data_IF_987665291187
#
_entry.id   IF_987665291187
#
_cell.length_a   1.000
_cell.length_b   1.000
_cell.length_c   1.000
_cell.angle_alpha   90.00
_cell.angle_beta   90.00
_cell.angle_gamma   90.00
#
_symmetry.space_group_name_H-M   'P 1'
#
loop_
_entity.id
_entity.type
_entity.pdbx_description
1 polymer ?
#
# COMPACT_ATOMS: atom_id res chain seq x y z
N UNK A 1 -20.27 -41.67 24.95
CA UNK A 1 -19.66 -42.18 24.12
C UNK A 1 -19.41 -41.10 23.05
N UNK A 2 -18.52 -40.53 22.70
CA UNK A 2 -18.36 -39.11 21.82
C UNK A 2 -17.56 -40.02 21.02
N UNK A 3 -18.16 -39.96 19.80
CA UNK A 3 -17.65 -40.91 18.41
C UNK A 3 -16.62 -39.64 17.95
N UNK A 4 -15.67 -39.66 17.45
CA UNK A 4 -14.59 -38.35 16.98
C UNK A 4 -14.38 -39.16 15.82
N UNK A 5 -15.27 -38.68 14.77
CA UNK A 5 -15.30 -38.16 13.32
C UNK A 5 -13.73 -38.06 12.71
N UNK A 6 -13.05 -39.17 12.87
CA UNK A 6 -11.33 -38.82 11.59
C UNK A 6 -12.05 -37.72 10.69
N UNK A 7 -11.08 -36.89 10.04
CA UNK A 7 -11.57 -36.55 8.47
C UNK A 7 -10.84 -38.00 7.92
N UNK A 8 -9.90 -38.65 7.84
CA UNK A 8 -9.85 -39.75 7.68
C UNK A 8 -11.38 -40.86 6.95
N UNK A 9 -11.93 -40.50 8.15
CA UNK A 9 -13.23 -41.46 8.00
C UNK A 9 -14.46 -40.78 7.10
N UNK A 10 -14.26 -39.69 7.19
CA UNK A 10 -15.64 -39.06 6.25
C UNK A 10 -14.68 -38.88 4.67
N UNK A 11 -13.52 -39.26 4.29
CA UNK A 11 -12.89 -39.25 2.94
C UNK A 11 -13.11 -40.90 2.35
N UNK A 12 -13.78 -41.46 3.17
CA UNK A 12 -13.47 -43.06 3.31
C UNK A 12 -15.03 -43.54 3.18
N UNK A 13 -15.53 -42.96 3.16
CA UNK A 13 -16.87 -42.83 3.28
C UNK A 13 -17.72 -42.88 1.87
N UNK A 14 -17.91 -43.98 0.85
CA UNK A 14 -18.40 -43.52 -0.26
C UNK A 14 -19.72 -43.26 -0.39
N UNK A 15 -20.52 -42.50 0.30
CA UNK A 15 -21.58 -41.39 0.03
C UNK A 15 -21.30 -40.23 -0.17
N UNK A 16 -19.93 -39.99 0.32
CA UNK A 16 -19.57 -38.59 -0.25
C UNK A 16 -19.01 -38.25 -1.72
N UNK A 17 -18.54 -39.51 -2.36
CA UNK A 17 -18.32 -39.84 -3.76
C UNK A 17 -19.29 -40.09 -4.47
N UNK A 18 -20.48 -40.42 -4.18
CA UNK A 18 -22.14 -40.67 -4.95
C UNK A 18 -22.61 -39.13 -5.30
N UNK A 19 -22.43 -37.80 -3.91
CA UNK A 19 -23.05 -36.93 -4.01
C UNK A 19 -22.07 -35.91 -4.91
N UNK A 20 -20.96 -36.26 -5.22
CA UNK A 20 -19.83 -35.30 -6.33
C UNK A 20 -20.14 -35.69 -7.68
N UNK A 21 -21.00 -37.45 -8.20
CA UNK A 21 -20.88 -37.60 -9.28
C UNK A 21 -22.52 -37.40 -9.70
N UNK A 22 -23.51 -36.84 -8.86
CA UNK A 22 -24.68 -36.55 -9.47
C UNK A 22 -24.94 -35.09 -9.36
N UNK A 23 -24.33 -33.84 -8.95
CA UNK A 23 -24.56 -32.74 -9.54
C UNK A 23 -23.91 -32.17 -11.09
N UNK A 24 -24.75 -32.10 -11.93
CA UNK A 24 -24.41 -31.35 -13.01
C UNK A 24 -23.35 -30.55 -13.01
N UNK A 25 -21.83 -30.57 -12.81
CA UNK A 25 -20.60 -30.79 -13.33
C UNK A 25 -20.34 -29.16 -13.61
N UNK A 26 -21.46 -29.18 -14.98
CA UNK A 26 -21.00 -27.91 -16.04
C UNK A 26 -21.75 -26.69 -15.39
N UNK A 27 -23.06 -26.74 -14.93
CA UNK A 27 -23.75 -25.42 -14.13
C UNK A 27 -22.94 -25.34 -13.09
N UNK A 28 -22.56 -26.06 -11.87
CA UNK A 28 -21.74 -25.54 -11.15
C UNK A 28 -20.38 -25.03 -10.83
N UNK A 29 -19.86 -25.05 -12.31
CA UNK A 29 -18.38 -25.22 -12.86
C UNK A 29 -18.89 -23.88 -13.23
N UNK A 30 -19.50 -23.49 -14.25
CA UNK A 30 -20.14 -21.88 -14.63
C UNK A 30 -20.60 -20.96 -13.44
N UNK A 31 -21.09 -21.72 -12.28
CA UNK A 31 -20.80 -20.56 -11.39
C UNK A 31 -19.91 -20.30 -10.42
N UNK A 32 -19.27 -21.05 -10.42
CA UNK A 32 -17.44 -21.23 -9.46
C UNK A 32 -16.85 -20.22 -10.65
N UNK A 33 -16.72 -20.12 -11.80
CA UNK A 33 -16.33 -19.16 -13.13
C UNK A 33 -16.57 -18.24 -13.04
N UNK A 34 -17.60 -17.55 -12.50
CA UNK A 34 -18.38 -16.42 -12.16
C UNK A 34 -17.41 -15.42 -10.87
N UNK A 35 -16.54 -16.55 -9.99
CA UNK A 35 -15.66 -15.72 -9.37
C UNK A 35 -14.23 -15.65 -10.64
N UNK A 36 -14.61 -14.22 -10.71
CA UNK A 36 -13.19 -13.86 -11.47
C UNK A 36 -12.52 -13.41 -10.19
N UNK A 37 -11.30 -14.58 -9.70
CA UNK A 37 -10.33 -14.46 -8.97
C UNK A 37 -9.76 -12.56 -9.45
N UNK A 38 -9.76 -11.11 -8.89
CA UNK A 38 -9.45 -9.96 -9.63
C UNK A 38 -7.91 -10.24 -8.62
N UNK A 39 -7.36 -10.67 -9.54
CA UNK A 39 -5.71 -11.01 -9.36
C UNK A 39 -5.34 -9.35 -9.15
N UNK A 40 -5.07 -9.23 -7.64
CA UNK A 40 -4.70 -7.66 -7.26
C UNK A 40 -3.55 -7.05 -8.25
N UNK A 41 -4.16 -6.16 -8.99
CA UNK A 41 -2.96 -5.23 -10.06
C UNK A 41 -1.73 -5.15 -9.05
N UNK A 42 -0.70 -5.61 -9.69
CA UNK A 42 0.50 -5.12 -8.93
C UNK A 42 0.83 -3.42 -9.37
N UNK A 43 1.14 -2.87 -8.64
CA UNK A 43 1.83 -1.55 -9.35
C UNK A 43 2.63 -1.82 -10.21
N UNK A 44 2.87 -0.66 -11.31
CA UNK A 44 3.76 -0.87 -12.60
C UNK A 44 4.97 -1.17 -12.30
N UNK A 45 5.61 -0.61 -11.52
CA UNK A 45 7.01 -1.04 -10.48
C UNK A 45 7.36 -1.66 -9.24
N UNK A 46 6.54 -2.92 -8.94
CA UNK A 46 6.79 -3.44 -8.10
C UNK A 46 7.74 -4.06 -7.79
N UNK A 47 8.35 -4.09 -6.92
CA UNK A 47 7.54 -4.03 -5.42
C UNK A 47 8.11 -2.71 -5.20
N UNK A 48 7.93 -1.49 -5.64
CA UNK A 48 8.11 -0.66 -4.96
C UNK A 48 6.89 -0.01 -4.36
N UNK A 49 6.62 1.04 -3.58
CA UNK A 49 5.12 1.72 -3.60
C UNK A 49 4.37 2.47 -4.53
N UNK A 50 3.45 2.13 -4.58
CA UNK A 50 2.14 2.89 -5.69
C UNK A 50 2.81 4.34 -6.21
N UNK A 51 3.47 4.81 -6.89
CA UNK A 51 3.41 5.64 -7.82
C UNK A 51 2.38 7.09 -7.27
N UNK A 52 0.94 6.76 -7.15
CA UNK A 52 0.14 7.76 -6.66
C UNK A 52 0.15 7.52 -5.09
N UNK A 53 0.66 6.86 -4.65
CA UNK A 53 0.78 7.33 -2.93
C UNK A 53 2.24 8.42 -2.89
N UNK A 54 3.04 7.86 -3.55
CA UNK A 54 4.56 9.09 -3.47
C UNK A 54 3.80 10.02 -4.62
N UNK A 55 3.13 10.44 -5.33
CA UNK A 55 2.81 11.62 -5.98
C UNK A 55 1.86 12.19 -4.60
N UNK A 56 1.02 11.55 -3.79
CA UNK A 56 0.33 12.43 -2.79
C UNK A 56 1.03 12.62 -1.86
N UNK A 57 2.11 12.06 -1.48
CA UNK A 57 2.89 12.33 0.09
C UNK A 57 3.49 13.63 -0.46
N UNK A 58 4.32 13.69 -1.43
CA UNK A 58 5.57 15.13 -2.33
C UNK A 58 4.40 16.51 -2.27
N UNK A 59 2.78 15.96 -2.92
CA UNK A 59 2.14 16.93 -3.40
C UNK A 59 1.59 17.66 -2.11
N UNK A 60 1.39 16.35 -1.34
CA UNK A 60 0.62 17.31 0.60
C UNK A 60 2.10 18.05 0.65
N UNK A 61 2.84 17.62 1.08
CA UNK A 61 3.93 18.05 1.81
C UNK A 61 4.12 19.52 1.57
N UNK A 62 3.45 19.75 0.41
CA UNK A 62 3.19 21.40 0.00
C UNK A 62 2.46 22.50 1.39
N UNK A 63 1.50 21.60 1.84
CA UNK A 63 0.22 22.63 3.01
C UNK A 63 -0.72 21.34 3.61
N UNK A 64 -0.48 20.32 3.31
CA UNK A 64 -1.55 19.39 4.16
C UNK A 64 -0.90 18.15 5.02
N UNK A 65 -0.73 18.81 6.65
CA UNK A 65 0.23 18.26 7.49
C UNK A 65 -0.65 16.76 8.08
N UNK A 66 -1.78 17.25 7.81
CA UNK A 66 -2.52 15.88 8.52
C UNK A 66 -2.78 14.53 7.35
N UNK A 67 -3.01 14.88 6.40
CA UNK A 67 -2.64 14.33 5.03
C UNK A 67 -1.35 13.54 5.34
N UNK A 68 -0.22 14.12 5.50
CA UNK A 68 0.94 13.92 5.21
C UNK A 68 1.19 12.72 6.48
N UNK A 69 0.96 13.34 8.07
CA UNK A 69 0.51 12.14 8.89
C UNK A 69 0.17 11.04 8.63
N UNK A 70 -1.37 11.07 8.24
CA UNK A 70 -1.85 9.86 7.76
C UNK A 70 -1.09 8.76 7.09
N UNK A 71 -0.30 9.78 5.88
CA UNK A 71 0.10 8.22 4.73
C UNK A 71 1.89 8.09 5.03
N UNK A 72 1.68 8.60 6.45
CA UNK A 72 3.75 8.40 6.43
C UNK A 72 3.67 7.51 7.73
N UNK A 73 2.74 8.14 8.95
CA UNK A 73 2.28 6.61 9.98
C UNK A 73 2.42 5.25 9.53
N UNK A 74 1.41 5.10 8.24
CA UNK A 74 1.41 3.81 7.97
C UNK A 74 2.59 3.33 7.44
N UNK A 75 3.24 4.31 6.80
CA UNK A 75 4.65 3.91 5.80
C UNK A 75 5.62 4.65 5.86
N UNK A 76 6.05 4.84 7.13
CA UNK A 76 7.74 5.37 7.47
C UNK A 76 8.16 6.66 5.98
N UNK A 77 8.77 5.12 5.30
CA UNK A 77 9.55 5.60 4.42
C UNK A 77 8.84 6.29 3.24
N UNK A 78 7.96 6.78 3.20
CA UNK A 78 7.10 8.08 2.37
C UNK A 78 7.80 9.51 3.24
N UNK A 79 8.67 9.23 4.38
CA UNK A 79 8.83 10.14 4.58
C UNK A 79 10.14 10.89 3.88
N UNK A 80 10.43 9.98 3.22
CA UNK A 80 12.19 10.45 2.40
C UNK A 80 11.15 9.85 0.85
N UNK A 81 10.15 10.20 0.62
CA UNK A 81 9.54 10.04 -1.13
C UNK A 81 10.24 11.34 -1.86
N UNK A 82 10.16 10.64 -2.82
CA UNK A 82 10.70 11.62 -4.47
C UNK A 82 9.65 11.29 -5.07
N UNK A 83 9.35 12.44 -5.65
CA UNK A 83 8.51 12.50 -6.69
C UNK A 83 9.01 13.24 -8.13
N UNK A 84 9.42 12.47 -9.23
CA UNK A 84 9.32 13.19 -10.92
C UNK A 84 8.00 13.98 -11.33
N UNK A 85 8.58 15.36 -11.17
CA UNK A 85 7.00 15.86 -11.52
C UNK A 85 6.99 16.06 -13.55
N UNK A 86 8.18 15.61 -14.41
CA UNK A 86 8.50 15.57 -15.50
C UNK A 86 9.63 16.30 -16.00
N UNK A 87 10.41 15.76 -16.64
CA UNK A 87 11.32 16.56 -17.63
C UNK A 87 12.35 16.77 -16.80
N UNK A 88 13.13 15.95 -15.56
CA UNK A 88 13.27 15.84 -14.69
C UNK A 88 13.81 16.77 -13.53
N UNK A 89 12.89 17.08 -12.94
CA UNK A 89 11.95 18.26 -11.79
C UNK A 89 11.78 16.84 -10.93
N UNK A 90 12.80 16.42 -9.97
CA UNK A 90 12.61 15.55 -9.02
C UNK A 90 12.55 16.52 -7.55
N UNK A 91 11.27 16.45 -7.04
CA UNK A 91 10.82 16.54 -5.91
C UNK A 91 11.14 15.98 -4.19
N UNK A 92 11.65 16.13 -3.66
CA UNK A 92 11.40 14.66 -2.24
C UNK A 92 10.28 15.90 -1.19
N UNK A 93 9.56 15.25 -0.23
CA UNK A 93 8.49 15.53 0.47
C UNK A 93 9.03 16.63 1.14
N UNK A 94 10.11 16.12 1.79
CA UNK A 94 10.91 17.56 3.00
C UNK A 94 11.20 18.60 1.95
N UNK A 95 11.80 18.55 0.59
CA UNK A 95 12.13 19.82 -0.43
C UNK A 95 10.98 20.46 -0.43
N UNK A 96 9.51 19.90 -0.91
CA UNK A 96 8.21 20.20 -0.94
C UNK A 96 7.77 21.10 0.44
N UNK A 97 7.85 20.56 1.16
CA UNK A 97 7.75 21.60 2.47
C UNK A 97 9.06 22.24 2.56
N UNK A 98 9.96 22.17 2.20
CA UNK A 98 11.07 23.49 2.71
C UNK A 98 10.92 24.66 1.81
N UNK A 99 10.31 23.85 0.79
CA UNK A 99 10.32 25.46 -0.17
C UNK A 99 9.30 26.45 0.16
N UNK A 100 8.32 25.66 0.57
CA UNK A 100 7.13 26.79 0.87
C UNK A 100 7.19 27.36 2.20
N UNK A 101 8.46 26.96 3.08
CA UNK A 101 8.50 27.49 4.42
C UNK A 101 7.59 26.62 5.85
N UNK A 102 6.60 25.41 5.46
CA UNK A 102 6.17 24.61 6.44
C UNK A 102 6.93 23.74 7.64
N UNK A 103 7.64 24.58 8.22
CA UNK A 103 8.31 24.49 9.52
C UNK A 103 8.03 23.27 10.61
N UNK A 104 5.88 22.95 10.10
CA UNK A 104 5.60 22.15 10.86
C UNK A 104 5.70 20.59 10.21
N UNK A 105 5.43 20.80 8.87
CA UNK A 105 5.30 19.59 7.90
C UNK A 105 6.79 19.06 8.22
N UNK A 106 8.04 20.51 7.51
CA UNK A 106 9.60 19.47 7.72
C UNK A 106 9.67 19.15 9.28
N UNK A 107 9.35 19.72 10.26
CA UNK A 107 9.71 18.71 11.63
C UNK A 107 9.08 17.42 11.73
N UNK A 108 7.79 17.48 11.46
CA UNK A 108 7.10 16.30 11.36
C UNK A 108 8.43 14.79 11.05
N UNK A 109 8.76 15.35 9.06
CA UNK A 109 9.32 14.57 8.29
C UNK A 109 10.33 13.97 8.51
N UNK A 110 11.28 14.96 9.45
CA UNK A 110 12.35 14.95 9.81
C UNK A 110 11.99 13.94 10.77
N UNK A 111 11.34 13.84 12.21
CA UNK A 111 10.83 13.24 12.93
C UNK A 111 10.79 11.67 12.83
N UNK A 112 10.35 11.53 11.26
CA UNK A 112 10.22 9.98 10.78
C UNK A 112 11.56 9.85 9.68
N UNK A 113 12.53 10.21 9.72
CA UNK A 113 13.66 10.16 9.13
C UNK A 113 13.98 10.48 8.11
N UNK A 114 13.37 11.81 7.57
CA UNK A 114 13.57 12.94 6.23
C UNK A 114 15.23 13.22 6.66
N UNK A 115 15.83 13.25 5.52
CA UNK A 115 16.96 14.00 6.06
C UNK A 115 16.73 15.00 5.32
N UNK A 116 17.15 16.34 6.22
CA UNK A 116 16.95 17.81 6.29
C UNK A 116 18.53 17.84 4.91
N UNK A 117 18.08 18.75 3.84
CA UNK A 117 18.47 19.25 2.89
C UNK A 117 19.24 20.67 3.14
N UNK A 118 20.02 21.66 2.43
CA UNK A 118 20.52 23.01 2.39
C UNK A 118 19.38 23.81 1.97
N UNK A 119 17.85 23.51 1.47
CA UNK A 119 17.24 24.37 1.62
C UNK A 119 16.52 23.81 2.73
N UNK A 120 16.38 23.11 3.33
CA UNK A 120 15.67 22.73 4.49
C UNK A 120 16.25 23.97 5.67
N UNK A 121 17.89 23.65 6.06
CA UNK A 121 18.31 24.63 6.53
C UNK A 121 18.48 25.83 6.63
N UNK A 122 18.22 26.42 5.37
CA UNK A 122 18.09 27.36 4.53
C UNK A 122 16.74 28.40 5.85
N UNK A 123 15.63 27.45 5.34
CA UNK A 123 14.08 27.77 5.74
C UNK A 123 14.37 27.22 7.58
N UNK A 124 14.82 26.87 7.82
CA UNK A 124 14.84 27.11 9.13
C UNK A 124 15.54 27.95 9.95
N UNK A 125 16.97 28.56 8.90
CA UNK A 125 17.61 29.95 9.61
C UNK A 125 19.08 28.97 10.33
N UNK A 126 18.99 27.83 9.94
CA UNK A 126 20.60 26.94 10.84
C UNK A 126 21.61 26.69 10.10
N UNK A 127 21.64 27.57 8.91
CA UNK A 127 23.27 27.59 8.49
C UNK A 127 24.69 28.42 9.34
#
# INVERSE_FOLDING_TARGET
MNHHLSRRAAVKSTVFGLLAASIPNISFAKTIQGFTESKPELPLRYPSIDDSIVNEVVGKSHFDLETVKKLVDKRPELARATWDWGFGDWESAIGAASHVGRRDIVGYLMSKGARPTLFTYAMLGCY
#
